data_IF_164942187568
#
_entry.id   IF_164942187568
#
_cell.length_a   1.000
_cell.length_b   1.000
_cell.length_c   1.000
_cell.angle_alpha   90.00
_cell.angle_beta   90.00
_cell.angle_gamma   90.00
#
_symmetry.space_group_name_H-M   'P 1'
#
loop_
_entity.id
_entity.type
_entity.pdbx_description
1 polymer ?
#
# COMPACT_ATOMS: atom_id res chain seq x y z
N UNK A 1 -12.22 1.72 2.65
CA UNK A 1 -12.51 3.28 3.49
C UNK A 1 -12.81 4.05 3.10
N UNK A 2 -13.49 5.33 3.25
CA UNK A 2 -13.89 6.45 2.62
C UNK A 2 -13.05 7.91 2.81
N UNK A 3 -11.88 7.92 3.06
CA UNK A 3 -11.00 8.66 3.23
C UNK A 3 -11.32 9.76 1.84
N UNK A 4 -11.34 11.24 2.37
CA UNK A 4 -11.61 11.86 1.31
C UNK A 4 -9.74 12.48 0.44
N UNK A 5 -9.94 12.51 -1.02
CA UNK A 5 -8.28 12.37 -1.03
C UNK A 5 -7.83 13.72 -0.31
N UNK A 6 -8.23 14.72 -0.46
CA UNK A 6 -7.88 16.22 0.65
C UNK A 6 -7.29 15.61 1.86
N UNK A 7 -7.78 14.73 2.58
CA UNK A 7 -7.40 14.45 3.80
C UNK A 7 -6.34 13.52 3.68
N UNK A 8 -6.25 12.25 2.77
CA UNK A 8 -4.87 11.70 2.54
C UNK A 8 -3.68 12.45 1.85
N UNK A 9 -3.97 12.97 0.88
CA UNK A 9 -3.10 14.45 0.80
C UNK A 9 -2.59 15.47 2.06
N UNK A 10 -3.49 15.58 3.05
CA UNK A 10 -2.62 16.00 4.23
C UNK A 10 -1.68 15.10 4.70
N UNK A 11 -1.96 13.99 5.09
CA UNK A 11 -1.85 12.81 5.50
C UNK A 11 -0.20 12.96 4.99
N UNK A 12 -0.35 12.25 3.36
CA UNK A 12 1.09 12.12 2.80
C UNK A 12 2.30 13.68 2.90
N UNK A 13 1.61 14.37 3.75
CA UNK A 13 2.75 15.88 3.58
C UNK A 13 3.20 15.96 5.42
N UNK A 14 1.59 15.16 5.81
CA UNK A 14 2.87 15.57 7.77
C UNK A 14 3.29 14.33 8.30
N UNK A 15 2.91 12.74 7.91
CA UNK A 15 3.02 11.94 7.82
C UNK A 15 4.48 11.89 7.88
N UNK A 16 5.42 11.55 8.31
CA UNK A 16 7.01 10.90 7.97
C UNK A 16 6.70 9.49 7.05
N UNK A 17 7.56 8.96 6.48
CA UNK A 17 7.70 8.06 5.42
C UNK A 17 6.87 6.79 6.37
N UNK A 18 7.62 6.02 7.36
CA UNK A 18 7.41 5.03 8.10
C UNK A 18 5.91 4.83 8.21
N UNK A 19 5.24 5.97 8.66
CA UNK A 19 4.34 6.39 8.78
C UNK A 19 3.39 6.20 8.08
N UNK A 20 3.56 6.72 7.24
CA UNK A 20 3.07 7.24 5.25
C UNK A 20 2.70 5.65 5.19
N UNK A 21 3.84 4.81 4.75
CA UNK A 21 3.80 3.32 4.81
C UNK A 21 3.19 2.49 5.22
N UNK A 22 2.97 2.55 6.65
CA UNK A 22 2.17 1.26 7.80
C UNK A 22 1.13 1.96 7.35
N UNK A 23 0.49 3.54 7.02
CA UNK A 23 -0.93 3.58 6.75
C UNK A 23 -1.42 3.15 5.28
N UNK A 24 -0.53 3.00 4.29
CA UNK A 24 -0.75 2.30 2.83
C UNK A 24 -1.13 0.75 3.19
N UNK A 25 -0.26 0.32 3.97
CA UNK A 25 -0.27 -1.20 4.16
C UNK A 25 -1.60 -1.66 4.68
N UNK A 26 -1.75 -0.28 6.01
CA UNK A 26 -3.16 -1.36 7.04
C UNK A 26 -4.22 -0.37 5.86
N UNK A 27 -4.48 0.46 5.04
CA UNK A 27 -5.10 0.37 3.90
C UNK A 27 -5.65 -0.51 3.16
N UNK A 28 -4.82 -1.15 2.29
CA UNK A 28 -4.90 -2.40 1.56
C UNK A 28 -4.97 -3.76 2.28
N UNK A 29 -4.71 -3.57 3.54
CA UNK A 29 -5.48 -5.12 4.28
C UNK A 29 -6.45 -4.92 4.31
N UNK A 30 -7.04 -3.85 4.83
CA UNK A 30 -8.29 -3.57 4.94
C UNK A 30 -9.37 -3.91 3.99
N UNK A 31 -8.47 -2.88 2.43
CA UNK A 31 -9.69 -3.86 0.94
C UNK A 31 -9.49 -5.11 1.01
N UNK A 32 -8.71 -5.58 1.27
CA UNK A 32 -8.57 -7.20 1.12
C UNK A 32 -9.74 -7.76 1.90
N UNK A 33 -9.78 -7.55 3.22
CA UNK A 33 -10.43 -8.13 4.32
C UNK A 33 -11.74 -7.87 3.65
N UNK A 34 -12.24 -6.68 3.69
CA UNK A 34 -13.28 -6.35 2.81
C UNK A 34 -14.01 -7.03 1.49
N UNK A 35 -12.84 -7.67 0.85
CA UNK A 35 -12.95 -8.41 -0.04
C UNK A 35 -13.06 -10.17 -0.06
N UNK A 36 -13.50 -10.55 1.79
CA UNK A 36 -13.55 -11.64 2.05
C UNK A 36 -12.31 -12.27 1.89
N UNK A 37 -11.17 -11.88 1.83
CA UNK A 37 -9.48 -12.42 1.87
C UNK A 37 -9.13 -12.71 3.02
N UNK A 38 -8.51 -14.25 3.40
CA UNK A 38 -7.81 -14.22 4.57
C UNK A 38 -7.03 -13.70 4.15
N UNK A 39 -6.30 -12.50 5.10
CA UNK A 39 -5.34 -11.46 4.51
C UNK A 39 -4.20 -11.49 5.90
N UNK A 40 -2.65 -11.81 5.56
CA UNK A 40 -1.80 -11.21 6.73
C UNK A 40 -0.84 -10.56 5.50
N UNK A 41 -0.46 -9.15 6.69
CA UNK A 41 0.45 -8.71 5.95
C UNK A 41 1.76 -8.60 6.92
N UNK A 42 3.48 -8.84 6.57
CA UNK A 42 4.23 -8.93 7.06
C UNK A 42 5.36 -8.10 6.39
N UNK A 43 5.70 -7.33 7.24
CA UNK A 43 7.03 -6.33 6.62
C UNK A 43 7.99 -6.00 7.67
N UNK A 44 9.22 -5.68 7.09
CA UNK A 44 10.18 -5.00 8.34
C UNK A 44 10.73 -3.74 7.66
N UNK A 45 10.82 -2.99 8.39
CA UNK A 45 11.05 -1.47 8.42
C UNK A 45 12.29 -1.43 8.86
N UNK A 46 13.49 -1.39 8.55
CA UNK A 46 14.72 -1.75 9.47
C UNK A 46 15.56 0.03 9.41
N UNK A 47 15.50 0.90 9.80
CA UNK A 47 16.09 2.21 10.12
C UNK A 47 17.55 2.42 9.38
N UNK A 48 18.29 1.56 9.66
CA UNK A 48 19.54 1.67 8.50
C UNK A 48 19.45 0.84 6.91
N UNK A 49 18.51 0.04 6.85
CA UNK A 49 18.27 -0.70 5.57
C UNK A 49 17.60 0.43 4.69
N UNK A 50 18.55 0.54 3.44
CA UNK A 50 17.85 1.51 2.28
C UNK A 50 16.21 1.06 1.57
N UNK A 51 15.99 -0.27 1.77
CA UNK A 51 14.84 -0.77 1.27
C UNK A 51 14.20 -1.00 2.87
N UNK A 52 12.75 -1.69 1.97
CA UNK A 52 11.93 -2.45 2.69
C UNK A 52 11.30 -3.16 2.39
N UNK A 53 11.40 -4.64 3.00
CA UNK A 53 10.65 -5.61 2.03
C UNK A 53 9.75 -6.34 3.31
N UNK A 54 8.66 -6.96 2.59
CA UNK A 54 7.51 -8.11 3.10
C UNK A 54 6.89 -8.58 1.99
N UNK A 55 5.91 -9.23 2.47
CA UNK A 55 4.95 -10.31 2.01
C UNK A 55 3.44 -10.05 2.70
N UNK A 56 2.42 -9.83 1.46
CA UNK A 56 1.03 -9.94 1.31
C UNK A 56 0.85 -11.49 1.17
N UNK A 57 -0.08 -12.14 2.15
CA UNK A 57 -0.21 -13.49 2.27
C UNK A 57 -1.66 -13.16 1.86
N UNK A 58 -2.09 -13.62 0.98
CA UNK A 58 -3.80 -13.58 0.87
C UNK A 58 -4.21 -14.72 0.07
N UNK A 59 -5.07 -15.53 1.06
CA UNK A 59 -5.65 -16.30 0.46
C UNK A 59 -4.93 -17.93 0.90
N UNK A 60 -3.77 -17.85 1.39
CA UNK A 60 -2.78 -18.77 1.77
C UNK A 60 -1.15 -18.88 0.56
N UNK A 61 -1.79 -17.47 -0.38
CA UNK A 61 -0.59 -17.24 -1.23
C UNK A 61 0.55 -16.56 -1.03
N UNK A 62 1.56 -15.98 -1.06
CA UNK A 62 2.53 -15.66 -0.80
C UNK A 62 2.81 -14.23 -1.75
N UNK A 63 2.88 -13.31 -1.57
CA UNK A 63 3.25 -12.57 -2.50
C UNK A 63 4.33 -11.28 -2.40
N UNK A 64 5.61 -11.45 -3.11
CA UNK A 64 6.85 -10.31 -1.94
C UNK A 64 6.97 -9.13 -2.47
N UNK A 65 7.61 -7.94 -2.16
CA UNK A 65 7.66 -6.86 -2.19
C UNK A 65 8.92 -6.51 -1.55
N UNK A 66 9.58 -5.84 -2.59
CA UNK A 66 10.95 -4.88 -1.89
C UNK A 66 10.70 -3.30 -2.67
N UNK A 67 10.81 -2.34 -2.16
CA UNK A 67 10.69 -0.59 -2.02
C UNK A 67 12.20 0.01 -1.68
N UNK A 68 12.32 0.46 -2.48
CA UNK A 68 13.62 1.21 -1.90
C UNK A 68 12.66 2.49 -0.83
N UNK A 69 13.28 3.38 -0.03
CA UNK A 69 13.10 4.54 0.72
C UNK A 69 12.98 5.43 -0.11
N UNK A 70 13.95 5.62 -0.96
CA UNK A 70 14.07 6.96 -1.68
C UNK A 70 12.69 6.93 -2.78
N UNK A 71 12.32 5.94 -3.28
CA UNK A 71 11.06 5.37 -3.86
C UNK A 71 10.15 5.43 -3.36
N UNK A 72 9.70 5.54 -2.24
CA UNK A 72 8.83 5.27 -1.55
C UNK A 72 8.64 6.99 -1.32
N UNK A 73 9.89 7.60 -0.80
CA UNK A 73 9.72 9.60 -0.53
C UNK A 73 8.84 9.83 -1.46
N UNK A 74 9.48 9.74 -3.36
CA UNK A 74 9.03 9.84 -4.38
C UNK A 74 7.67 10.20 -4.17
N UNK A 75 6.92 8.52 -4.02
CA UNK A 75 5.59 8.29 -4.34
C UNK A 75 4.84 8.77 -3.46
N UNK A 76 5.15 8.98 -2.01
CA UNK A 76 4.66 9.84 -1.18
C UNK A 76 4.49 11.11 -1.39
N UNK A 77 5.12 12.00 -2.21
CA UNK A 77 5.12 13.39 -2.38
C UNK A 77 4.89 13.31 -3.71
N UNK A 78 4.88 12.67 -4.81
CA UNK A 78 4.03 12.49 -6.19
C UNK A 78 2.80 13.00 -6.23
N UNK A 79 1.87 12.01 -5.24
CA UNK A 79 0.83 11.86 -4.98
C UNK A 79 0.55 11.19 -3.80
N UNK A 80 -1.04 11.07 -2.95
CA UNK A 80 -1.48 10.67 -2.09
C UNK A 80 -1.97 9.28 -2.21
N UNK A 81 -1.95 8.55 -3.23
CA UNK A 81 -1.99 7.23 -3.65
C UNK A 81 -1.13 6.51 -4.63
N UNK A 82 0.09 7.38 -4.88
CA UNK A 82 1.09 6.66 -5.76
C UNK A 82 1.72 5.54 -5.17
N UNK A 83 1.52 5.55 -3.76
CA UNK A 83 2.71 4.03 -3.27
C UNK A 83 1.53 3.00 -3.52
N UNK A 84 0.26 3.76 -2.88
CA UNK A 84 -0.55 2.48 -3.38
C UNK A 84 -1.04 1.91 -4.33
N UNK A 85 -1.05 2.26 -5.59
CA UNK A 85 -1.14 2.44 -6.98
C UNK A 85 0.08 1.14 -7.28
N UNK A 86 1.33 1.57 -7.06
CA UNK A 86 2.49 0.77 -6.90
C UNK A 86 2.42 -0.49 -6.24
N UNK A 87 2.29 -0.76 -5.26
CA UNK A 87 1.69 -1.94 -4.44
C UNK A 87 0.61 -2.99 -5.28
N UNK A 88 -0.42 -2.15 -5.18
CA UNK A 88 -1.73 -2.46 -6.09
C UNK A 88 -1.52 -3.32 -7.56
N UNK A 89 -0.43 -2.46 -8.36
CA UNK A 89 0.00 -3.06 -9.36
C UNK A 89 0.88 -4.43 -9.10
N UNK A 90 1.86 -4.33 -8.02
CA UNK A 90 2.83 -5.86 -7.89
C UNK A 90 1.59 -7.01 -7.42
N UNK A 91 0.63 -7.13 -7.05
CA UNK A 91 -0.23 -8.29 -6.73
C UNK A 91 -1.11 -8.24 -8.23
N UNK A 92 -1.42 -7.40 -8.67
CA UNK A 92 -1.83 -7.71 -9.75
C UNK A 92 -1.36 -8.75 -11.15
N UNK A 93 0.12 -7.71 -11.07
CA UNK A 93 0.94 -8.74 -11.96
C UNK A 93 1.56 -9.93 -11.54
N UNK A 94 1.56 -10.39 -9.85
CA UNK A 94 1.20 -11.92 -9.52
C UNK A 94 -0.12 -12.31 -9.56
N UNK A 95 -1.17 -11.93 -10.37
CA UNK A 95 -2.54 -12.57 -10.95
C UNK A 95 -3.44 -12.14 -9.44
N UNK A 96 -3.47 -11.39 -8.65
CA UNK A 96 -4.40 -11.03 -8.06
C UNK A 96 -5.65 -10.16 -9.23
N UNK A 97 -6.85 -10.16 -9.28
CA UNK A 97 -7.42 -9.66 -9.84
C UNK A 97 -8.33 -8.39 -8.63
N UNK A 98 -8.37 -7.35 -8.94
CA UNK A 98 -8.67 -6.40 -7.72
C UNK A 98 -10.41 -6.63 -8.34
N UNK A 99 -11.22 -6.39 -7.29
CA UNK A 99 -12.40 -5.86 -7.95
C UNK A 99 -12.73 -5.09 -7.04
N UNK A 100 -14.48 -3.87 -8.00
CA UNK A 100 -14.61 -2.71 -7.84
C UNK A 100 -14.45 -2.29 -6.10
N UNK A 101 -14.40 -1.19 -5.71
CA UNK A 101 -14.54 -0.75 -4.60
C UNK A 101 -13.94 0.78 -4.48
N UNK A 102 -14.63 2.23 -4.02
CA UNK A 102 -14.09 3.19 -4.15
C UNK A 102 -12.98 3.45 -3.42
N UNK A 103 -12.07 2.89 -2.99
CA UNK A 103 -10.77 2.86 -2.70
C UNK A 103 -9.84 2.69 -3.66
N UNK A 104 -10.03 1.63 -4.52
CA UNK A 104 -8.97 1.43 -5.98
C UNK A 104 -9.69 2.59 -6.95
N UNK A 105 -10.56 2.43 -6.70
CA UNK A 105 -10.85 4.09 -7.64
C UNK A 105 -10.13 5.11 -7.81
N UNK A 106 -10.04 5.53 -6.09
CA UNK A 106 -8.76 6.67 -6.03
C UNK A 106 -7.15 6.17 -6.31
N UNK A 107 -7.12 4.72 -5.96
CA UNK A 107 -5.61 4.35 -5.93
C UNK A 107 -5.31 4.82 -7.72
N UNK A 108 -6.19 4.58 -8.58
CA UNK A 108 -6.11 4.38 -10.35
C UNK A 108 -5.96 5.75 -10.90
N UNK A 109 -7.28 6.37 -9.92
CA UNK A 109 -7.44 7.91 -10.55
C UNK A 109 -6.14 8.69 -10.88
#
# INVERSE_FOLDING_TARGET
>A
MNTSGMLRGYLAKVMDQESFFFHVINCMEKQLTDWDNDTILLFNWEEQSENVSGFFIIDGFSHSFVLNKQTLRQLQNQSPYALDRVLWESLIQDGLILKKSNYIDKAFM
#
